data_IF_220651798836
#
_entry.id   IF_220651798836
#
_cell.length_a   1.000
_cell.length_b   1.000
_cell.length_c   1.000
_cell.angle_alpha   90.00
_cell.angle_beta   90.00
_cell.angle_gamma   90.00
#
_symmetry.space_group_name_H-M   'P 1'
#
loop_
_entity.id
_entity.type
_entity.pdbx_description
1 polymer ?
#
# COMPACT_ATOMS: atom_id res chain seq x y z
N UNK A 1 12.41 -14.77 -15.30
CA UNK A 1 10.74 -15.10 -14.45
C UNK A 1 10.87 -14.21 -13.18
N UNK A 2 10.96 -12.55 -14.22
CA UNK A 2 10.83 -11.60 -12.86
C UNK A 2 9.79 -10.74 -12.94
N UNK A 3 9.18 -10.36 -14.67
CA UNK A 3 8.56 -10.06 -14.90
C UNK A 3 6.80 -10.40 -14.68
N UNK A 4 6.72 -12.11 -14.48
CA UNK A 4 5.83 -13.21 -14.28
C UNK A 4 4.91 -11.69 -13.32
N UNK A 5 6.07 -12.19 -11.97
CA UNK A 5 5.05 -11.85 -10.27
C UNK A 5 5.23 -10.40 -10.38
N UNK A 6 5.69 -9.56 -11.25
CA UNK A 6 4.90 -7.92 -11.15
C UNK A 6 3.52 -8.00 -11.81
N UNK A 7 3.28 -8.66 -13.18
CA UNK A 7 1.90 -8.82 -13.66
C UNK A 7 0.87 -9.34 -12.85
N UNK A 8 1.42 -10.61 -12.22
CA UNK A 8 0.66 -11.28 -11.14
C UNK A 8 -0.33 -10.14 -10.20
N UNK A 9 0.99 -9.52 -9.84
CA UNK A 9 0.19 -8.08 -8.78
C UNK A 9 -0.35 -7.03 -9.47
N UNK A 10 -0.50 -6.63 -10.54
CA UNK A 10 -1.47 -5.90 -11.46
C UNK A 10 -2.87 -6.63 -11.42
N UNK A 11 -2.50 -8.10 -12.26
CA UNK A 11 -3.55 -8.94 -12.37
C UNK A 11 -4.73 -9.68 -11.20
N UNK A 12 -3.92 -9.64 -9.79
CA UNK A 12 -4.79 -9.78 -8.47
C UNK A 12 -5.18 -8.71 -7.94
N UNK A 13 -5.94 -7.42 -8.77
CA UNK A 13 -6.36 -6.25 -8.00
C UNK A 13 -6.20 -6.03 -6.91
N UNK A 14 -5.16 -6.41 -6.07
CA UNK A 14 -4.98 -5.73 -4.74
C UNK A 14 -4.15 -4.35 -4.92
N UNK A 15 -3.82 -4.09 -6.52
CA UNK A 15 -3.22 -2.86 -6.83
C UNK A 15 -3.99 -1.80 -6.32
N UNK A 16 -3.42 -1.07 -4.73
CA UNK A 16 -4.33 0.35 -4.52
C UNK A 16 -5.37 -0.38 -3.68
N UNK A 17 -5.69 -1.20 -2.97
CA UNK A 17 -6.39 -1.37 -2.12
C UNK A 17 -5.06 -1.61 -0.55
N UNK A 18 -5.92 -1.02 0.41
CA UNK A 18 -4.99 -1.14 1.78
C UNK A 18 -5.61 -2.40 2.48
N UNK A 19 -4.36 -3.14 2.64
CA UNK A 19 -3.57 -4.73 3.29
C UNK A 19 -4.56 -4.42 5.14
N UNK A 20 -4.70 -3.15 5.56
CA UNK A 20 -5.16 -2.52 7.32
C UNK A 20 -6.91 -2.62 7.25
N UNK A 21 -6.99 -1.65 6.32
CA UNK A 21 -8.74 -0.96 6.21
C UNK A 21 -9.17 -2.03 5.26
N UNK A 22 -8.71 -2.62 4.25
CA UNK A 22 -9.35 -2.95 3.35
C UNK A 22 -10.01 -1.42 2.09
N UNK A 23 -9.74 -0.44 2.51
CA UNK A 23 -10.01 0.87 1.46
C UNK A 23 -8.90 0.69 0.52
N UNK A 24 -9.43 1.64 -0.59
CA UNK A 24 -9.07 2.28 -1.63
C UNK A 24 -7.85 3.44 -1.31
N UNK A 25 -6.38 2.59 -2.23
CA UNK A 25 -5.45 3.67 -1.70
C UNK A 25 -5.12 4.69 -2.58
N UNK A 26 -5.44 6.00 -2.53
CA UNK A 26 -5.31 6.72 -3.57
C UNK A 26 -4.55 6.98 -4.65
N UNK A 27 -4.82 7.06 -5.34
CA UNK A 27 -3.83 7.07 -7.08
C UNK A 27 -2.53 7.88 -6.81
N UNK A 28 -3.01 8.96 -6.09
CA UNK A 28 -1.72 10.20 -5.84
C UNK A 28 -0.78 9.03 -5.00
N UNK A 29 -1.01 8.25 -4.54
CA UNK A 29 0.05 7.29 -3.54
C UNK A 29 0.43 6.46 -4.04
N UNK A 30 0.10 5.80 -5.27
CA UNK A 30 0.14 4.47 -6.11
C UNK A 30 1.55 5.06 -7.36
N UNK A 31 1.06 6.25 -7.48
CA UNK A 31 1.69 7.19 -8.72
C UNK A 31 3.33 7.42 -7.83
N UNK A 32 2.94 7.68 -6.83
CA UNK A 32 4.67 8.10 -6.09
C UNK A 32 5.31 6.77 -5.62
N UNK A 33 4.33 5.52 -5.40
CA UNK A 33 5.16 4.52 -4.54
C UNK A 33 3.76 3.08 -5.09
N UNK A 34 4.21 2.50 -6.29
CA UNK A 34 3.21 1.62 -6.94
C UNK A 34 3.09 0.53 -6.25
N UNK A 35 3.89 -0.02 -5.41
CA UNK A 35 4.16 -1.04 -4.52
C UNK A 35 3.45 -0.93 -3.11
N UNK A 36 2.94 0.12 -2.80
CA UNK A 36 2.76 0.21 -1.50
C UNK A 36 1.38 -0.31 -1.08
N UNK A 37 0.88 -1.47 -0.09
CA UNK A 37 0.13 -2.29 0.28
C UNK A 37 -0.56 -1.61 1.51
N UNK A 38 -0.49 -0.47 1.88
CA UNK A 38 -1.00 0.39 2.90
C UNK A 38 -1.56 1.62 2.48
N UNK A 39 -2.86 1.74 3.21
CA UNK A 39 -3.24 3.33 2.63
C UNK A 39 -2.51 4.70 3.49
N UNK A 40 -2.98 5.71 3.47
CA UNK A 40 -2.81 6.86 4.38
C UNK A 40 -2.34 6.80 5.35
N UNK A 41 -3.78 6.73 5.86
CA UNK A 41 -4.40 6.83 7.43
C UNK A 41 -3.83 6.01 7.88
N UNK A 42 -3.51 4.73 7.26
CA UNK A 42 -3.60 3.25 8.33
C UNK A 42 -1.08 3.76 8.72
N UNK A 43 -0.53 4.23 7.53
CA UNK A 43 0.78 4.78 7.61
C UNK A 43 0.89 5.59 8.36
N UNK A 44 0.28 6.85 8.16
CA UNK A 44 0.23 7.85 9.35
C UNK A 44 -0.24 7.71 10.82
N UNK A 45 -1.14 5.99 11.20
CA UNK A 45 -1.64 5.75 12.41
C UNK A 45 -0.23 5.13 12.63
N UNK A 46 0.25 3.97 11.95
CA UNK A 46 1.64 3.45 12.68
C UNK A 46 2.99 4.45 12.81
N UNK A 47 3.39 5.32 12.13
CA UNK A 47 4.08 6.79 12.15
C UNK A 47 3.65 7.38 13.27
N UNK A 48 2.47 7.34 13.81
CA UNK A 48 2.22 7.64 15.05
C UNK A 48 2.39 6.89 16.47
N UNK A 49 2.04 5.64 16.11
CA UNK A 49 2.44 4.76 17.16
C UNK A 49 4.09 4.45 17.23
N UNK A 50 4.82 4.26 16.41
CA UNK A 50 6.20 4.17 16.49
C UNK A 50 7.10 5.46 17.38
N UNK A 51 6.45 6.76 16.82
CA UNK A 51 6.56 7.81 17.52
C UNK A 51 6.44 8.13 18.73
N UNK A 52 5.41 7.22 19.29
CA UNK A 52 4.91 6.86 21.09
C UNK A 52 5.63 6.57 21.60
N UNK A 53 6.02 5.03 20.84
CA UNK A 53 7.07 3.97 21.61
C UNK A 53 8.31 3.97 21.50
N UNK A 54 9.19 5.26 21.31
CA UNK A 54 10.18 5.82 20.94
C UNK A 54 10.76 7.06 21.90
#
# INVERSE_FOLDING_TARGET
KKIDDALARIENGTFGTCEICEEEISVKRLEARPVTTMCIRCKEEQEKQEKSYG
#
